data_IF_041052148343
#
_entry.id   IF_041052148343
#
_cell.length_a   1.000
_cell.length_b   1.000
_cell.length_c   1.000
_cell.angle_alpha   90.00
_cell.angle_beta   90.00
_cell.angle_gamma   90.00
#
_symmetry.space_group_name_H-M   'P 1'
#
loop_
_entity.id
_entity.type
_entity.pdbx_description
1 polymer ?
#
# COMPACT_ATOMS: atom_id res chain seq x y z
N UNK A 1 -9.37 2.02 20.09
CA UNK A 1 -9.51 3.03 20.15
C UNK A 1 -8.61 3.04 18.05
N UNK A 2 -7.53 2.82 18.45
CA UNK A 2 -6.28 2.87 17.23
C UNK A 2 -7.46 1.79 15.33
N UNK A 3 -8.14 1.11 16.13
CA UNK A 3 -8.94 0.13 15.26
C UNK A 3 -10.28 0.46 14.56
N UNK A 4 -10.74 1.28 15.83
CA UNK A 4 -11.96 2.05 15.44
C UNK A 4 -11.59 3.08 13.95
N UNK A 5 -10.36 4.14 14.58
CA UNK A 5 -10.31 4.90 13.60
C UNK A 5 -9.90 4.58 12.30
N UNK A 6 -9.23 3.47 12.44
CA UNK A 6 -8.58 2.68 10.99
C UNK A 6 -9.44 2.08 10.31
N UNK A 7 -10.85 1.44 11.24
CA UNK A 7 -12.06 1.15 10.17
C UNK A 7 -12.91 2.45 9.58
N UNK A 8 -13.03 3.80 10.08
CA UNK A 8 -13.38 4.51 9.64
C UNK A 8 -12.85 5.53 8.71
N UNK A 9 -11.41 5.19 8.56
CA UNK A 9 -10.33 5.81 7.39
C UNK A 9 -10.52 4.61 6.36
N UNK A 10 -10.36 3.29 6.67
CA UNK A 10 -10.88 2.25 5.63
C UNK A 10 -12.18 2.19 5.44
N UNK A 11 -12.79 2.79 5.79
CA UNK A 11 -14.44 2.80 5.04
C UNK A 11 -14.57 4.41 4.32
N UNK A 12 -14.03 5.28 4.58
CA UNK A 12 -14.02 6.57 3.32
C UNK A 12 -12.79 6.37 2.38
N UNK A 13 -11.89 5.72 2.32
CA UNK A 13 -11.32 5.14 1.18
C UNK A 13 -11.92 4.15 0.41
N UNK A 14 -12.80 3.04 0.79
CA UNK A 14 -13.45 2.23 -0.01
C UNK A 14 -14.81 3.23 -0.95
N UNK A 15 -15.24 3.95 -0.03
CA UNK A 15 -16.40 4.92 -0.49
C UNK A 15 -15.78 5.24 -1.53
N UNK A 16 -14.38 6.58 -1.37
CA UNK A 16 -13.78 7.28 -2.88
C UNK A 16 -13.05 6.32 -3.89
N UNK A 17 -12.79 4.75 -3.81
CA UNK A 17 -12.60 3.65 -4.63
C UNK A 17 -14.14 3.69 -5.51
N UNK A 18 -14.99 3.37 -4.99
CA UNK A 18 -16.01 3.10 -5.45
C UNK A 18 -16.52 4.31 -6.46
N UNK A 19 -16.32 5.76 -6.09
CA UNK A 19 -16.62 6.85 -6.93
C UNK A 19 -15.95 6.81 -7.91
N UNK A 20 -14.36 6.29 -7.74
CA UNK A 20 -13.60 6.66 -9.07
C UNK A 20 -13.67 5.81 -10.12
N UNK A 21 -14.65 4.61 -10.13
CA UNK A 21 -14.53 3.57 -10.68
C UNK A 21 -15.92 3.62 -11.76
N UNK A 22 -17.28 4.09 -10.48
CA UNK A 22 -18.52 4.20 -10.82
C UNK A 22 -19.10 3.14 -10.94
N UNK A 23 -18.42 1.87 -10.69
CA UNK A 23 -19.27 0.81 -10.79
C UNK A 23 -18.45 -0.11 -9.67
N UNK A 24 -19.25 -0.65 -9.09
CA UNK A 24 -18.95 -1.80 -7.48
C UNK A 24 -19.14 -2.83 -8.26
N UNK A 25 -18.26 -3.56 -8.40
CA UNK A 25 -18.28 -5.20 -8.65
C UNK A 25 -17.62 -5.93 -7.29
N UNK A 26 -18.03 -6.89 -6.87
CA UNK A 26 -17.68 -7.59 -5.67
C UNK A 26 -15.96 -8.13 -5.46
N UNK A 27 -15.53 -8.39 -6.47
CA UNK A 27 -14.20 -8.34 -7.23
C UNK A 27 -13.07 -7.42 -7.14
N UNK A 28 -13.94 -6.04 -5.89
CA UNK A 28 -13.01 -5.07 -6.94
C UNK A 28 -11.72 -4.78 -5.43
N UNK A 29 -12.38 -5.56 -4.61
CA UNK A 29 -11.70 -5.57 -3.02
C UNK A 29 -10.49 -6.42 -3.12
N UNK A 30 -10.56 -7.48 -3.97
CA UNK A 30 -9.00 -8.30 -4.34
C UNK A 30 -7.79 -7.79 -4.90
N UNK A 31 -7.54 -6.95 -5.60
CA UNK A 31 -6.69 -6.46 -6.17
C UNK A 31 -6.37 -5.16 -4.90
N UNK A 32 -6.87 -4.43 -4.31
CA UNK A 32 -7.00 -3.70 -3.04
C UNK A 32 -6.28 -4.20 -1.91
N UNK A 33 -6.56 -5.55 -2.02
CA UNK A 33 -6.00 -6.20 -0.72
C UNK A 33 -4.51 -6.76 -0.86
N UNK A 34 -4.00 -6.78 -2.28
CA UNK A 34 -2.93 -7.18 -2.78
C UNK A 34 -2.21 -5.92 -2.62
N UNK A 35 -2.75 -5.30 -2.98
CA UNK A 35 -1.76 -3.85 -3.08
C UNK A 35 -1.32 -2.74 -1.50
N UNK A 36 -2.65 -3.47 -0.70
CA UNK A 36 -2.50 -3.00 0.68
C UNK A 36 -1.09 -4.26 1.38
N UNK A 37 -0.86 -5.39 1.02
CA UNK A 37 0.07 -6.30 1.53
C UNK A 37 1.33 -5.69 0.83
N UNK A 38 1.43 -5.10 -0.24
CA UNK A 38 2.51 -4.89 -1.10
C UNK A 38 3.37 -3.36 -0.19
N UNK A 39 2.17 -2.51 0.19
CA UNK A 39 2.24 -1.17 0.79
C UNK A 39 2.82 -1.39 2.41
N UNK A 40 2.24 -2.53 3.06
CA UNK A 40 2.96 -2.70 4.44
C UNK A 40 4.15 -3.64 4.24
N UNK A 41 4.79 -4.40 3.11
CA UNK A 41 6.00 -4.88 3.21
C UNK A 41 7.22 -4.02 3.05
N UNK A 42 6.24 -2.99 2.07
CA UNK A 42 7.70 -1.59 1.23
C UNK A 42 7.89 -0.73 2.74
N UNK A 43 6.74 -0.61 3.60
CA UNK A 43 6.75 0.21 4.79
C UNK A 43 7.27 -0.47 5.85
N UNK A 44 7.26 -1.46 6.37
CA UNK A 44 8.03 -2.46 7.47
C UNK A 44 6.80 -2.98 8.08
N UNK A 45 7.09 -3.98 8.52
CA UNK A 45 6.05 -4.97 9.60
C UNK A 45 5.77 -4.76 10.56
N UNK A 46 4.95 -4.04 10.93
CA UNK A 46 4.60 -3.51 12.34
C UNK A 46 5.02 -2.16 12.99
N UNK A 47 5.27 -1.19 11.82
CA UNK A 47 5.21 0.30 11.70
C UNK A 47 4.80 0.81 11.13
N UNK A 48 3.74 1.69 11.96
CA UNK A 48 2.77 2.72 11.11
C UNK A 48 3.06 3.95 10.46
N UNK A 49 4.14 4.45 10.59
CA UNK A 49 4.54 5.31 10.34
C UNK A 49 5.18 4.96 8.94
N UNK A 50 6.18 4.15 9.28
CA UNK A 50 6.64 3.32 7.66
C UNK A 50 5.64 3.24 6.29
N UNK A 51 4.65 2.56 6.87
CA UNK A 51 3.07 2.04 5.66
C UNK A 51 2.25 3.01 5.43
N UNK A 52 2.83 4.09 6.25
CA UNK A 52 1.64 5.41 5.93
C UNK A 52 2.29 6.09 4.82
N UNK A 53 3.98 6.67 5.10
CA UNK A 53 4.65 7.09 4.31
C UNK A 53 4.79 6.04 2.92
N UNK A 54 4.76 4.60 2.75
CA UNK A 54 4.95 4.11 2.02
C UNK A 54 3.99 3.68 0.66
N UNK A 55 2.42 4.07 1.90
CA UNK A 55 1.12 4.17 0.98
C UNK A 55 1.08 5.23 0.46
N UNK A 56 1.50 6.21 0.70
CA UNK A 56 1.56 8.04 -0.18
C UNK A 56 2.09 7.79 -1.48
N UNK A 57 3.63 7.75 -0.99
CA UNK A 57 4.55 7.08 -1.86
C UNK A 57 4.28 6.08 -3.20
N UNK A 58 3.82 4.95 -2.56
CA UNK A 58 3.13 4.34 -4.27
C UNK A 58 1.91 4.63 -4.83
N UNK A 59 0.92 5.21 -3.73
CA UNK A 59 -0.22 5.71 -4.29
C UNK A 59 0.50 6.79 -5.36
N UNK A 60 1.10 7.77 -4.89
CA UNK A 60 1.44 8.67 -6.19
C UNK A 60 2.20 8.03 -7.48
N UNK A 61 3.35 6.87 -7.37
CA UNK A 61 3.58 6.56 -8.33
C UNK A 61 3.17 6.10 -9.09
N UNK A 62 1.77 5.14 -8.53
CA UNK A 62 0.37 4.82 -8.98
C UNK A 62 -0.31 5.17 -9.74
N UNK A 63 -0.54 6.69 -9.81
CA UNK A 63 -1.23 7.42 -10.45
C UNK A 63 -0.20 7.98 -11.38
N UNK A 64 0.98 8.29 -11.27
CA UNK A 64 1.90 9.22 -12.19
C UNK A 64 1.82 7.52 -13.45
N UNK A 65 2.44 6.25 -13.28
CA UNK A 65 2.47 5.21 -13.81
C UNK A 65 1.26 5.11 -15.09
N UNK A 66 -0.06 5.43 -13.83
CA UNK A 66 -1.23 5.21 -14.95
C UNK A 66 -1.36 6.75 -16.06
N UNK A 67 -0.89 7.62 -15.75
CA UNK A 67 -0.79 8.85 -16.20
C UNK A 67 0.01 8.68 -17.56
N UNK A 68 1.40 8.45 -17.33
CA UNK A 68 2.27 7.84 -18.36
C UNK A 68 2.45 6.74 -19.33
N UNK A 69 2.28 5.34 -18.90
CA UNK A 69 2.65 4.48 -19.30
C UNK A 69 1.19 3.44 -19.99
N UNK A 70 0.22 3.50 -19.23
CA UNK A 70 -0.92 2.65 -18.99
C UNK A 70 -1.65 2.01 -17.93
N UNK A 71 -2.87 1.73 -17.64
CA UNK A 71 -2.89 1.52 -16.64
C UNK A 71 -2.52 -0.01 -16.38
N UNK A 72 -2.66 -0.99 -17.49
CA UNK A 72 -1.94 -2.16 -17.12
C UNK A 72 -0.51 -1.94 -16.43
N UNK A 73 0.21 -1.43 -16.34
CA UNK A 73 2.03 -0.97 -16.04
C UNK A 73 1.36 -0.87 -14.23
N UNK A 74 0.19 -0.31 -13.97
CA UNK A 74 0.38 -0.24 -12.27
C UNK A 74 -0.09 -1.44 -11.31
N UNK A 75 -0.45 -2.53 -12.12
CA UNK A 75 0.11 -3.50 -10.80
C UNK A 75 1.89 -3.95 -11.06
N UNK A 76 2.21 -4.12 -12.31
CA UNK A 76 3.56 -4.32 -12.51
C UNK A 76 4.22 -3.64 -11.26
N UNK A 77 4.03 -2.44 -11.53
CA UNK A 77 5.04 -1.17 -10.84
C UNK A 77 4.57 -1.29 -9.07
N UNK A 78 3.65 -1.83 -8.76
CA UNK A 78 3.07 -2.02 -7.40
C UNK A 78 4.04 -3.19 -6.98
N UNK A 79 3.65 -4.70 -7.46
CA UNK A 79 4.47 -5.69 -7.28
C UNK A 79 6.08 -5.65 -7.77
N UNK A 80 7.23 -4.38 -8.22
CA UNK A 80 7.52 -4.50 -8.75
C UNK A 80 8.69 -3.74 -7.51
N UNK A 81 7.87 -2.55 -7.05
CA UNK A 81 8.02 -2.10 -5.14
C UNK A 81 8.03 -2.97 -4.46
N UNK A 82 7.05 -4.14 -4.44
CA UNK A 82 7.35 -4.91 -3.62
C UNK A 82 8.74 -6.17 -3.43
N UNK A 83 9.22 -6.14 -5.14
CA UNK A 83 10.56 -7.25 -5.40
C UNK A 83 11.63 -6.38 -4.95
N UNK A 84 11.64 -5.12 -5.67
CA UNK A 84 12.95 -4.03 -5.25
C UNK A 84 12.90 -3.71 -3.82
N UNK A 85 12.00 -3.64 -2.92
CA UNK A 85 12.54 -3.75 -1.35
C UNK A 85 12.61 -4.59 -0.50
N UNK A 86 12.12 -5.96 -1.01
CA UNK A 86 13.00 -7.41 -0.82
C UNK A 86 14.59 -7.43 -0.95
N UNK A 87 14.93 -6.60 -2.28
CA UNK A 87 15.77 -6.93 -2.80
C UNK A 87 16.83 -5.97 -2.27
N UNK A 88 16.77 -4.99 -1.84
CA UNK A 88 17.34 -3.85 -1.17
C UNK A 88 17.44 -4.15 0.12
N UNK A 89 16.06 -4.30 0.64
CA UNK A 89 15.90 -4.20 2.35
C UNK A 89 14.95 -4.40 2.87
N UNK A 90 14.83 -6.25 3.12
CA UNK A 90 14.06 -6.49 3.49
C UNK A 90 12.97 -6.31 4.95
N UNK A 91 13.43 -5.67 5.63
CA UNK A 91 12.98 -5.25 6.70
C UNK A 91 12.03 -3.57 6.47
N UNK A 92 11.81 -3.24 5.87
CA UNK A 92 11.11 -1.95 5.23
C UNK A 92 11.60 -0.63 5.48
N UNK A 93 11.81 0.64 5.27
CA UNK A 93 11.54 2.03 5.17
C UNK A 93 12.32 2.17 6.67
N UNK A 94 11.89 2.08 7.57
CA UNK A 94 12.31 1.92 9.45
C UNK A 94 13.04 1.02 9.77
N UNK A 95 13.26 0.07 8.96
CA UNK A 95 14.00 -1.38 9.17
C UNK A 95 14.14 -1.43 11.23
N UNK A 96 13.24 -2.57 11.66
CA UNK A 96 13.60 -2.45 13.36
C UNK A 96 14.74 -2.63 13.89
N UNK A 97 15.22 -1.63 14.46
CA UNK A 97 16.32 -1.55 15.51
C UNK A 97 15.95 -2.77 16.27
N UNK A 98 16.60 -4.17 16.17
CA UNK A 98 16.40 -4.78 17.65
C UNK A 98 16.52 -4.74 18.57
N UNK A 99 15.67 -4.24 19.21
CA UNK A 99 15.74 -3.90 20.90
C UNK A 99 16.03 -5.20 21.28
N UNK A 100 17.10 -5.36 21.31
CA UNK A 100 17.56 -6.32 22.50
C UNK A 100 16.90 -6.02 23.87
N UNK A 101 15.77 -5.85 24.64
CA UNK A 101 15.46 -6.50 26.24
C UNK A 101 16.21 -7.62 26.60
N UNK A 102 17.45 -7.43 27.11
CA UNK A 102 18.31 -8.25 28.17
C UNK A 102 17.17 -7.71 29.36
#
# INVERSE_FOLDING_TARGET
LTSFAAGILSGAAGILIGLNFNAVHAYMGEMMMLRGFVVIIVGGLGDIRGALLAGLALGFVEVFTAAYLSSDFKEAVTFGALVLTLWWRPTGLFGRAIIHRA
#
